data_IF_031760172099
#
_entry.id   IF_031760172099
#
_cell.length_a   1.000
_cell.length_b   1.000
_cell.length_c   1.000
_cell.angle_alpha   90.00
_cell.angle_beta   90.00
_cell.angle_gamma   90.00
#
_symmetry.space_group_name_H-M   'P 1'
#
loop_
_entity.id
_entity.type
_entity.pdbx_description
1 polymer ?
#
# COMPACT_ATOMS: atom_id res chain seq x y z
N UNK A 1 -24.22 -14.40 -75.22
CA UNK A 1 -24.80 -14.04 -73.43
C UNK A 1 -24.29 -15.94 -73.19
N UNK A 2 -22.89 -15.12 -72.18
CA UNK A 2 -22.97 -15.56 -70.55
C UNK A 2 -21.78 -14.93 -69.56
N UNK A 3 -22.24 -14.50 -68.54
CA UNK A 3 -22.28 -14.16 -67.66
C UNK A 3 -20.94 -14.68 -66.80
N UNK A 4 -19.72 -13.83 -66.70
CA UNK A 4 -18.82 -13.66 -65.64
C UNK A 4 -19.26 -13.37 -64.44
N UNK A 5 -19.05 -13.82 -63.29
CA UNK A 5 -19.68 -14.15 -62.18
C UNK A 5 -17.97 -13.95 -61.32
N UNK A 6 -17.34 -13.12 -61.01
CA UNK A 6 -16.28 -13.04 -60.13
C UNK A 6 -16.59 -12.76 -58.57
N UNK A 7 -16.42 -13.78 -58.23
CA UNK A 7 -16.79 -14.13 -56.51
C UNK A 7 -15.22 -13.40 -55.55
N UNK A 8 -15.80 -11.91 -55.42
CA UNK A 8 -14.54 -11.12 -54.21
C UNK A 8 -15.25 -11.08 -53.38
N UNK A 9 -14.99 -12.36 -52.69
CA UNK A 9 -15.04 -12.20 -50.94
C UNK A 9 -14.05 -12.74 -49.82
N UNK A 10 -12.34 -12.02 -50.34
CA UNK A 10 -11.65 -12.96 -49.77
C UNK A 10 -10.64 -11.89 -49.24
N UNK A 11 -10.99 -9.72 -49.69
CA UNK A 11 -10.24 -8.88 -49.51
C UNK A 11 -10.63 -8.02 -48.18
N UNK A 12 -11.72 -7.82 -47.65
CA UNK A 12 -12.25 -6.85 -46.97
C UNK A 12 -11.92 -6.96 -45.44
N UNK A 13 -11.56 -8.35 -44.85
CA UNK A 13 -11.73 -9.26 -43.85
C UNK A 13 -9.78 -8.86 -43.28
N UNK A 14 -9.27 -8.61 -43.94
CA UNK A 14 -7.58 -8.48 -43.71
C UNK A 14 -7.42 -6.77 -43.80
N UNK A 15 -7.86 -6.22 -44.59
CA UNK A 15 -7.91 -4.67 -44.68
C UNK A 15 -8.01 -3.87 -43.29
N UNK A 16 -9.15 -4.28 -42.11
CA UNK A 16 -9.74 -4.28 -41.53
C UNK A 16 -8.73 -4.54 -39.85
N UNK A 17 -8.10 -5.42 -40.35
CA UNK A 17 -7.15 -6.34 -39.27
C UNK A 17 -5.93 -5.50 -39.25
N UNK A 18 -5.58 -4.81 -40.34
CA UNK A 18 -4.17 -4.11 -40.44
C UNK A 18 -4.11 -3.12 -40.35
N UNK A 19 -5.67 -2.75 -40.43
CA UNK A 19 -5.73 -1.00 -39.69
C UNK A 19 -6.35 -0.66 -38.92
N UNK A 20 -6.52 -1.94 -38.21
CA UNK A 20 -6.75 -1.97 -36.52
C UNK A 20 -5.06 -1.97 -35.74
N UNK A 21 -4.49 -3.06 -36.46
CA UNK A 21 -3.12 -3.07 -35.79
C UNK A 21 -2.29 -2.01 -35.61
N UNK A 22 -2.44 -1.30 -36.94
CA UNK A 22 -1.49 0.13 -37.10
C UNK A 22 -2.12 1.37 -36.32
N UNK A 23 -3.31 1.25 -35.64
CA UNK A 23 -4.27 2.09 -34.99
C UNK A 23 -3.67 1.87 -33.46
N UNK A 24 -3.53 0.77 -33.31
CA UNK A 24 -2.90 0.09 -32.02
C UNK A 24 -1.94 0.66 -31.29
N UNK A 25 -0.92 0.38 -32.43
CA UNK A 25 0.88 1.34 -31.96
C UNK A 25 0.71 2.74 -32.73
N UNK A 26 -0.58 3.49 -33.30
CA UNK A 26 -0.39 4.82 -33.40
C UNK A 26 -0.99 4.99 -31.47
N UNK A 27 -1.67 4.59 -30.96
CA UNK A 27 -2.32 4.79 -29.53
C UNK A 27 -1.17 4.71 -28.96
N UNK A 28 -0.35 3.28 -28.43
CA UNK A 28 0.80 2.92 -27.97
C UNK A 28 1.76 4.40 -27.95
N UNK A 29 2.38 5.06 -29.27
CA UNK A 29 2.97 6.03 -29.37
C UNK A 29 2.28 7.21 -28.87
N UNK A 30 1.44 7.60 -29.28
CA UNK A 30 0.66 8.77 -28.93
C UNK A 30 0.30 8.96 -27.24
N UNK A 31 -0.19 7.51 -26.12
CA UNK A 31 -0.49 7.66 -25.10
C UNK A 31 0.34 6.78 -24.27
N UNK A 32 1.22 7.61 -22.99
CA UNK A 32 2.27 6.76 -22.73
C UNK A 32 1.36 5.56 -21.78
N UNK A 33 0.61 5.85 -20.85
CA UNK A 33 -0.24 5.14 -20.38
C UNK A 33 -0.53 3.36 -21.29
N UNK A 34 -0.25 3.55 -22.41
CA UNK A 34 -0.62 2.48 -23.07
C UNK A 34 0.68 1.44 -23.01
N UNK A 35 1.44 2.21 -23.09
CA UNK A 35 3.07 1.65 -23.29
C UNK A 35 3.23 1.34 -21.52
N UNK A 36 3.26 2.05 -20.65
CA UNK A 36 3.11 1.43 -19.30
C UNK A 36 2.12 0.44 -19.17
N UNK A 37 1.20 0.43 -19.30
CA UNK A 37 0.55 -0.67 -19.25
C UNK A 37 0.58 -2.08 -19.81
N UNK A 38 1.21 -1.77 -20.94
CA UNK A 38 2.18 -3.31 -21.28
C UNK A 38 3.40 -3.15 -20.78
N UNK A 39 4.29 -2.63 -20.56
CA UNK A 39 5.56 -3.35 -19.80
C UNK A 39 4.73 -3.48 -18.48
N UNK A 40 4.28 -3.21 -17.53
CA UNK A 40 3.74 -3.72 -15.98
C UNK A 40 3.00 -4.80 -15.97
N UNK A 41 2.03 -4.89 -16.87
CA UNK A 41 1.06 -5.62 -16.81
C UNK A 41 1.49 -7.21 -17.38
N UNK A 42 2.48 -7.51 -18.52
CA UNK A 42 3.15 -8.37 -19.16
C UNK A 42 4.18 -9.33 -18.41
N UNK A 43 4.42 -10.16 -18.75
CA UNK A 43 4.76 -11.09 -19.45
C UNK A 43 3.96 -12.03 -20.12
N UNK A 44 4.45 -11.86 -21.91
CA UNK A 44 4.16 -12.62 -23.10
C UNK A 44 3.28 -13.93 -22.90
N UNK A 45 2.07 -14.20 -23.19
CA UNK A 45 1.69 -15.29 -24.80
C UNK A 45 0.44 -15.94 -25.00
N UNK A 46 -0.52 -16.02 -23.98
CA UNK A 46 -1.51 -16.91 -24.19
C UNK A 46 -3.07 -16.52 -25.38
N UNK A 47 -3.11 -15.33 -25.50
CA UNK A 47 -4.62 -15.62 -26.36
C UNK A 47 -3.76 -14.37 -27.15
N UNK A 48 -2.97 -14.19 -28.04
CA UNK A 48 -2.65 -13.88 -29.33
C UNK A 48 -3.08 -14.29 -30.60
N UNK A 49 -3.93 -14.86 -30.52
CA UNK A 49 -4.40 -15.28 -32.37
C UNK A 49 -5.85 -14.79 -32.64
N UNK A 50 -6.49 -14.32 -31.44
CA UNK A 50 -7.86 -13.96 -32.08
C UNK A 50 -8.67 -12.50 -31.39
N UNK A 51 -8.19 -11.95 -30.80
CA UNK A 51 -8.75 -10.46 -30.36
C UNK A 51 -8.01 -9.58 -30.64
N UNK A 52 -9.17 -8.88 -30.76
CA UNK A 52 -8.79 -7.35 -31.66
C UNK A 52 -7.62 -6.40 -30.81
N UNK A 53 -6.75 -6.08 -31.37
CA UNK A 53 -5.66 -4.95 -31.15
C UNK A 53 -6.28 -4.07 -30.11
N UNK A 54 -7.57 -3.67 -30.68
CA UNK A 54 -7.96 -2.25 -30.00
C UNK A 54 -8.73 -2.88 -28.50
N UNK A 55 -9.14 -4.17 -28.60
CA UNK A 55 -10.12 -4.69 -26.93
C UNK A 55 -8.72 -5.26 -26.25
N UNK A 56 -7.28 -5.49 -27.06
CA UNK A 56 -6.65 -5.68 -25.71
C UNK A 56 -5.88 -4.77 -25.25
N UNK A 57 -5.68 -3.39 -25.67
CA UNK A 57 -5.54 -1.87 -25.46
C UNK A 57 -6.49 -2.01 -24.29
N UNK A 58 -7.53 -1.82 -24.19
CA UNK A 58 -8.83 -1.46 -23.21
C UNK A 58 -8.61 -2.71 -22.00
N UNK A 59 -8.30 -3.75 -22.09
CA UNK A 59 -8.11 -4.59 -21.95
C UNK A 59 -6.76 -4.73 -20.58
N UNK A 60 -5.80 -4.10 -21.28
CA UNK A 60 -4.41 -3.92 -20.41
C UNK A 60 -4.77 -2.86 -19.65
N UNK A 61 -5.28 -1.63 -20.51
CA UNK A 61 -5.43 -0.20 -19.50
C UNK A 61 -6.27 -0.68 -18.49
N UNK A 62 -7.26 -0.95 -18.36
CA UNK A 62 -8.48 -1.74 -17.30
C UNK A 62 -7.56 -2.34 -16.16
N UNK A 63 -6.68 -3.50 -16.72
CA UNK A 63 -6.16 -4.80 -15.67
C UNK A 63 -4.95 -3.71 -14.56
N UNK A 64 -4.22 -2.51 -15.48
CA UNK A 64 -3.24 -1.55 -14.92
C UNK A 64 -3.74 -1.22 -13.86
N UNK A 65 -5.10 0.18 -14.15
CA UNK A 65 -5.96 0.73 -13.14
C UNK A 65 -6.32 0.09 -11.97
N UNK A 66 -6.46 -1.65 -12.35
CA UNK A 66 -7.09 -2.44 -11.51
C UNK A 66 -5.63 -2.59 -10.58
N UNK A 67 -4.64 -2.93 -10.98
CA UNK A 67 -3.23 -3.06 -10.29
C UNK A 67 -2.96 -1.90 -9.25
N UNK A 68 -3.18 -0.86 -9.91
CA UNK A 68 -2.58 0.47 -9.00
C UNK A 68 -3.55 0.70 -8.25
N UNK A 69 -4.70 0.66 -8.45
CA UNK A 69 -6.03 0.32 -7.42
C UNK A 69 -5.94 -0.20 -6.07
N UNK A 70 -5.43 -1.08 -6.28
CA UNK A 70 -5.47 -2.52 -5.26
C UNK A 70 -3.81 -2.25 -4.84
N UNK A 71 -3.28 -1.73 -5.01
CA UNK A 71 -1.72 -1.24 -4.54
C UNK A 71 -2.01 0.08 -4.32
N UNK A 72 -3.07 1.34 -3.85
CA UNK A 72 -2.94 2.07 -3.34
C UNK A 72 -4.08 1.36 -1.88
N UNK A 73 -4.39 0.79 -2.33
CA UNK A 73 -5.42 0.10 -0.95
C UNK A 73 -4.68 -0.64 0.00
N UNK A 74 -3.91 -1.10 -0.71
CA UNK A 74 -2.67 -1.83 0.78
C UNK A 74 -1.74 -0.78 1.57
N UNK A 75 -1.43 0.14 0.58
CA UNK A 75 -0.87 1.19 1.05
C UNK A 75 -1.48 2.36 2.21
N UNK A 76 -3.10 2.16 1.99
CA UNK A 76 -3.75 2.79 2.94
C UNK A 76 -4.29 1.74 4.25
N UNK A 77 -4.28 0.95 3.69
CA UNK A 77 -4.38 -0.27 4.83
C UNK A 77 -3.36 -0.41 5.86
N UNK A 78 -2.11 -0.42 4.81
CA UNK A 78 -1.18 -0.11 6.09
C UNK A 78 -0.42 1.00 6.56
N UNK A 79 -0.89 2.33 6.21
CA UNK A 79 -0.76 3.37 7.06
C UNK A 79 -1.84 3.55 8.07
N UNK A 80 -3.31 2.36 7.82
CA UNK A 80 -4.14 2.94 8.97
C UNK A 80 -3.76 1.57 10.20
N UNK A 81 -3.37 0.80 9.86
CA UNK A 81 -2.60 -0.14 10.99
C UNK A 81 -1.73 0.23 12.14
N UNK A 82 -0.11 0.64 11.21
CA UNK A 82 0.61 1.87 11.85
C UNK A 82 -0.07 2.76 12.76
N UNK A 83 -0.90 3.74 12.37
CA UNK A 83 -2.10 4.72 12.58
C UNK A 83 -2.08 4.43 13.61
N UNK A 84 -3.16 3.22 13.72
CA UNK A 84 -3.52 3.07 14.63
C UNK A 84 -2.92 2.45 16.16
N UNK A 85 -1.62 1.68 15.30
CA UNK A 85 -0.94 0.87 16.41
C UNK A 85 -0.28 2.24 17.54
N UNK A 86 0.32 2.88 16.51
CA UNK A 86 1.39 4.08 17.72
C UNK A 86 0.34 4.83 18.69
N UNK A 87 -0.88 4.93 18.14
CA UNK A 87 -1.86 5.63 19.01
C UNK A 87 -1.88 4.53 20.35
N UNK A 88 -2.68 3.64 19.69
CA UNK A 88 -2.85 2.18 20.93
C UNK A 88 -1.54 2.21 21.96
N UNK A 89 -0.67 2.29 21.24
CA UNK A 89 0.66 1.69 22.26
C UNK A 89 0.97 3.16 23.09
N UNK A 90 0.87 4.48 22.67
CA UNK A 90 0.75 5.91 23.70
C UNK A 90 -0.09 5.69 24.54
N UNK A 91 -1.55 5.15 24.11
CA UNK A 91 -2.47 5.15 25.48
C UNK A 91 -2.49 4.38 26.32
N UNK A 92 -1.62 2.70 26.20
CA UNK A 92 -1.47 2.14 26.97
C UNK A 92 -0.07 2.26 27.54
N UNK A 93 0.81 2.95 27.28
CA UNK A 93 1.63 3.23 27.58
C UNK A 93 1.91 4.45 29.03
N UNK A 94 0.92 5.50 28.50
CA UNK A 94 0.44 6.74 28.94
C UNK A 94 -0.35 5.42 30.31
N UNK A 95 -1.34 4.52 29.98
CA UNK A 95 -1.70 3.85 31.69
C UNK A 95 -0.71 3.26 32.21
N UNK A 96 0.41 2.86 31.84
CA UNK A 96 1.55 1.87 32.24
C UNK A 96 2.03 3.26 33.07
N UNK A 97 2.41 4.48 32.94
CA UNK A 97 3.23 5.63 33.62
C UNK A 97 2.23 5.74 34.60
N UNK A 98 1.40 6.35 34.67
CA UNK A 98 -0.36 6.57 35.58
C UNK A 98 -0.21 5.77 36.78
N UNK A 99 0.24 4.09 36.27
CA UNK A 99 -0.15 3.17 37.58
C UNK A 99 1.36 3.18 38.50
N UNK A 100 2.22 3.77 37.60
CA UNK A 100 3.64 3.37 38.17
C UNK A 100 3.85 5.01 39.34
N UNK A 101 3.55 5.61 38.62
CA UNK A 101 4.36 7.09 38.92
C UNK A 101 3.83 7.53 40.25
N UNK A 102 2.75 7.03 40.81
CA UNK A 102 2.10 7.44 42.00
C UNK A 102 3.13 6.63 43.28
N UNK A 103 3.81 5.50 42.55
CA UNK A 103 4.84 4.57 43.92
C UNK A 103 6.17 5.39 43.66
N UNK A 104 6.34 5.65 42.63
CA UNK A 104 7.96 6.69 42.21
C UNK A 104 7.95 8.06 43.34
N UNK A 105 9.49 8.49 43.13
CA UNK A 105 9.63 9.85 43.87
C UNK A 105 10.58 10.22 42.97
N UNK A 106 10.16 11.86 42.27
CA UNK A 106 11.21 12.30 41.98
C UNK A 106 12.56 12.72 41.97
N UNK A 107 12.33 13.00 43.69
CA UNK A 107 13.69 13.25 44.06
C UNK A 107 14.56 12.00 45.15
N UNK A 108 14.14 10.96 44.94
CA UNK A 108 14.37 9.40 45.19
C UNK A 108 14.38 8.33 44.68
N UNK A 109 15.47 7.99 43.92
CA UNK A 109 15.32 7.05 43.05
C UNK A 109 15.92 5.22 43.26
N UNK A 110 15.72 5.61 45.01
CA UNK A 110 15.86 4.19 45.42
C UNK A 110 13.96 3.40 45.91
N UNK A 111 13.28 4.63 45.30
CA UNK A 111 11.87 4.34 45.29
C UNK A 111 11.70 4.02 43.99
N UNK A 112 11.61 2.55 44.19
CA UNK A 112 11.19 1.73 42.99
C UNK A 112 10.05 0.27 42.74
N UNK A 113 9.04 0.85 41.80
CA UNK A 113 7.73 0.09 41.66
C UNK A 113 8.19 -0.93 40.41
N UNK A 114 7.70 -2.32 40.80
CA UNK A 114 7.45 -3.29 39.23
C UNK A 114 6.73 -2.57 38.34
N UNK A 115 7.07 -2.57 37.15
CA UNK A 115 6.58 -1.73 35.87
C UNK A 115 5.20 -2.41 35.48
N UNK A 116 5.18 -3.90 35.39
CA UNK A 116 4.29 -5.00 35.33
C UNK A 116 2.87 -4.93 36.48
N UNK A 117 3.07 -3.72 37.43
CA UNK A 117 2.05 -4.36 38.54
C UNK A 117 0.62 -4.25 38.24
N UNK A 118 -0.02 -4.58 39.07
CA UNK A 118 -1.66 -4.93 38.65
C UNK A 118 -2.27 -4.69 37.07
N UNK A 119 -2.63 -3.45 36.61
CA UNK A 119 -3.23 -3.64 35.04
C UNK A 119 -2.47 -3.49 34.59
N UNK A 120 -1.31 -3.54 34.69
CA UNK A 120 0.19 -2.67 34.13
C UNK A 120 0.45 -3.60 32.98
N UNK A 121 0.28 -4.95 33.77
CA UNK A 121 1.12 -6.34 33.17
C UNK A 121 0.31 -6.47 32.04
N UNK A 122 -1.36 -6.19 31.84
CA UNK A 122 -1.79 -6.51 30.55
C UNK A 122 -1.89 -5.56 29.39
N UNK A 123 -1.53 -4.24 30.43
CA UNK A 123 -0.92 -2.98 29.42
C UNK A 123 0.09 -3.43 28.80
N UNK A 124 1.44 -3.87 29.44
CA UNK A 124 2.46 -4.48 28.61
C UNK A 124 2.68 -5.30 27.80
N UNK A 125 1.69 -6.47 27.97
CA UNK A 125 1.28 -7.59 27.29
C UNK A 125 0.19 -6.76 26.22
N UNK A 126 -0.41 -6.00 26.20
CA UNK A 126 -1.11 -5.65 24.50
C UNK A 126 -0.17 -5.03 23.87
N UNK A 127 0.89 -4.20 24.24
CA UNK A 127 1.95 -3.24 23.78
C UNK A 127 2.68 -4.38 22.75
N UNK A 128 2.96 -5.32 23.70
CA UNK A 128 3.86 -6.49 23.41
C UNK A 128 3.37 -7.05 21.79
N UNK A 129 2.27 -7.28 21.85
CA UNK A 129 1.16 -7.74 20.54
C UNK A 129 1.03 -6.75 19.79
N UNK A 130 0.86 -5.35 20.10
CA UNK A 130 0.86 -4.61 18.87
C UNK A 130 1.81 -4.46 18.34
N UNK A 131 2.76 -4.65 18.85
CA UNK A 131 4.32 -4.28 18.55
C UNK A 131 5.05 -5.55 17.11
N UNK A 132 4.89 -6.74 18.11
CA UNK A 132 4.77 -7.79 16.83
C UNK A 132 3.81 -8.48 16.21
N UNK A 133 2.58 -8.06 16.21
CA UNK A 133 1.48 -8.61 15.23
C UNK A 133 1.19 -7.23 13.99
N UNK A 134 0.89 -6.21 14.38
CA UNK A 134 0.52 -5.13 13.52
C UNK A 134 1.54 -4.23 13.21
N UNK A 135 2.65 -4.12 14.28
CA UNK A 135 3.70 -3.37 13.22
C UNK A 135 5.05 -4.90 12.58
N UNK A 136 4.71 -5.90 12.93
CA UNK A 136 5.49 -7.36 12.65
C UNK A 136 7.08 -6.66 13.04
N UNK A 137 7.52 -6.08 13.86
CA UNK A 137 8.80 -6.28 15.07
C UNK A 137 8.80 -7.31 15.89
N UNK A 138 9.68 -7.85 15.61
CA UNK A 138 9.89 -9.51 16.32
C UNK A 138 10.60 -8.92 17.95
N UNK A 139 10.93 -7.94 17.78
CA UNK A 139 11.40 -6.99 19.31
C UNK A 139 10.35 -7.24 19.81
N UNK A 140 9.11 -6.79 19.87
CA UNK A 140 8.23 -6.40 20.67
C UNK A 140 8.06 -5.37 21.83
N UNK A 141 7.71 -5.37 23.22
CA UNK A 141 7.92 -4.09 24.23
C UNK A 141 9.75 -4.40 24.52
N UNK A 142 10.38 -5.13 24.18
CA UNK A 142 11.96 -5.01 24.29
C UNK A 142 12.38 -3.81 23.16
N UNK A 143 11.49 -3.80 22.00
CA UNK A 143 11.96 -1.98 21.15
C UNK A 143 11.98 -0.95 22.30
N UNK A 144 10.91 -0.70 23.02
CA UNK A 144 11.11 0.14 24.31
C UNK A 144 11.97 0.12 25.48
N UNK A 145 11.48 -1.56 25.89
CA UNK A 145 12.20 -1.56 27.37
C UNK A 145 13.71 -2.01 27.25
N UNK A 146 13.82 -2.81 26.07
CA UNK A 146 15.12 -3.21 26.54
C UNK A 146 15.24 -4.71 26.98
N UNK A 147 14.18 -5.24 27.28
CA UNK A 147 13.71 -6.91 28.54
C UNK A 147 12.83 -7.29 27.49
N UNK A 148 13.07 -8.59 27.42
CA UNK A 148 11.37 -9.43 27.25
C UNK A 148 10.25 -8.81 28.21
N UNK A 149 9.32 -9.51 27.33
CA UNK A 149 8.03 -9.59 28.39
C UNK A 149 7.66 -9.43 29.91
N UNK A 150 8.38 -10.95 29.90
CA UNK A 150 8.48 -11.39 31.33
C UNK A 150 9.33 -10.71 31.87
N UNK A 151 10.39 -10.64 31.48
CA UNK A 151 11.64 -9.82 32.28
C UNK A 151 11.27 -8.32 32.63
N UNK A 152 10.07 -7.29 31.77
CA UNK A 152 9.94 -6.09 31.54
C UNK A 152 8.97 -5.97 32.57
N UNK A 153 7.79 -6.92 32.73
CA UNK A 153 7.26 -7.10 33.79
C UNK A 153 7.48 -7.21 35.32
N UNK A 154 8.54 -7.48 35.35
CA UNK A 154 8.95 -7.80 36.85
C UNK A 154 10.25 -6.73 36.48
N UNK A 155 10.35 -5.55 35.97
CA UNK A 155 11.39 -4.23 35.93
C UNK A 155 10.98 -3.84 37.05
N UNK A 156 12.18 -3.90 38.15
CA UNK A 156 11.55 -2.39 39.07
C UNK A 156 12.35 -1.31 38.89
N UNK A 157 11.49 -0.39 38.24
CA UNK A 157 11.47 1.29 37.60
C UNK A 157 11.69 2.21 38.82
N UNK A 158 12.35 2.80 38.42
CA UNK A 158 12.64 4.47 39.18
C UNK A 158 11.48 5.48 38.34
N UNK A 159 11.41 6.61 38.94
CA UNK A 159 10.93 7.98 38.13
C UNK A 159 11.85 7.81 37.71
N UNK A 160 12.99 7.75 37.59
CA UNK A 160 14.38 8.36 36.37
C UNK A 160 13.90 7.42 35.55
N UNK A 161 14.08 6.23 35.41
CA UNK A 161 13.37 5.03 34.53
C UNK A 161 12.41 5.30 34.08
N UNK A 162 11.37 5.52 34.68
CA UNK A 162 9.49 5.79 33.87
C UNK A 162 10.18 6.73 32.74
N UNK A 163 10.80 7.69 33.17
CA UNK A 163 11.07 9.48 31.67
C UNK A 163 12.24 8.70 30.69
N UNK A 164 12.81 7.96 31.28
CA UNK A 164 13.68 7.19 29.97
C UNK A 164 12.99 6.14 29.13
N UNK A 165 11.97 5.40 29.61
CA UNK A 165 11.32 4.70 29.08
C UNK A 165 10.53 5.20 28.21
N UNK A 166 9.59 6.19 29.13
CA UNK A 166 8.60 7.17 27.92
C UNK A 166 9.11 7.71 26.62
N UNK A 167 10.73 8.81 27.02
CA UNK A 167 11.64 9.07 25.81
C UNK A 167 11.36 7.80 24.80
N UNK A 168 11.61 6.79 25.44
CA UNK A 168 12.26 5.55 23.87
C UNK A 168 10.98 5.15 23.70
N UNK A 169 9.33 5.34 24.21
CA UNK A 169 8.03 5.24 23.47
C UNK A 169 8.08 6.25 22.19
N UNK A 170 8.36 7.42 22.87
CA UNK A 170 7.98 8.50 22.16
C UNK A 170 9.21 8.42 20.69
N UNK A 171 10.53 8.02 20.91
CA UNK A 171 11.43 7.66 19.47
C UNK A 171 10.86 6.75 18.85
N UNK A 172 10.47 5.33 19.49
CA UNK A 172 9.90 4.27 19.11
C UNK A 172 8.39 4.51 18.13
N UNK A 173 7.61 5.66 18.33
CA UNK A 173 6.55 6.07 17.58
C UNK A 173 6.81 7.15 16.82
N UNK A 174 8.23 7.62 16.69
CA UNK A 174 8.51 8.85 15.99
C UNK A 174 9.17 7.90 14.53
N UNK A 175 9.97 7.10 14.88
CA UNK A 175 10.15 6.17 13.93
C UNK A 175 9.19 5.47 12.99
N UNK A 176 8.24 4.93 13.59
CA UNK A 176 6.95 4.66 12.76
C UNK A 176 6.36 5.62 12.11
N UNK A 177 6.65 6.71 12.54
CA UNK A 177 5.64 7.98 11.74
C UNK A 177 6.23 8.46 10.71
N UNK A 178 7.75 8.41 10.99
CA UNK A 178 8.65 8.57 9.62
C UNK A 178 8.20 7.47 8.31
N UNK A 179 7.85 6.34 9.17
CA UNK A 179 7.45 5.19 7.89
C UNK A 179 5.63 5.47 7.51
N UNK A 180 5.01 6.04 8.27
CA UNK A 180 3.87 6.27 8.16
C UNK A 180 3.93 7.31 6.53
N UNK A 181 4.95 8.61 7.09
CA UNK A 181 4.53 9.67 5.95
C UNK A 181 5.38 9.24 4.68
N UNK A 182 6.23 8.21 4.99
CA UNK A 182 7.05 7.77 3.74
C UNK A 182 6.22 7.16 3.09
N UNK A 183 4.92 6.31 3.48
CA UNK A 183 4.14 5.40 2.75
C UNK A 183 2.91 6.31 2.63
N UNK A 184 2.34 7.57 3.17
CA UNK A 184 1.87 8.47 2.25
C UNK A 184 2.33 8.89 1.65
N UNK A 185 3.10 9.71 1.28
CA UNK A 185 3.65 10.36 0.31
C UNK A 185 3.86 9.39 -0.81
N UNK A 186 4.03 8.14 -0.99
CA UNK A 186 3.53 7.15 -2.11
C UNK A 186 2.71 6.79 -2.53
N UNK A 187 1.77 6.74 -1.17
CA UNK A 187 0.25 7.29 -1.73
C UNK A 187 -0.34 7.72 -2.16
N UNK A 188 0.06 9.04 -1.86
CA UNK A 188 -0.43 10.41 -2.95
C UNK A 188 0.00 10.28 -4.05
N UNK A 189 1.44 9.74 -4.45
CA UNK A 189 1.84 9.94 -6.00
C UNK A 189 0.98 8.47 -6.61
N UNK A 190 1.07 7.25 -6.27
CA UNK A 190 0.30 6.37 -6.57
C UNK A 190 -0.94 6.68 -7.02
N UNK A 191 -1.66 7.50 -6.03
CA UNK A 191 -3.38 8.31 -6.16
C UNK A 191 -3.45 9.58 -7.80
N UNK A 192 -2.25 10.14 -7.88
CA UNK A 192 -2.07 11.11 -8.68
C UNK A 192 -1.67 10.40 -10.35
N UNK A 193 -1.26 9.22 -10.33
CA UNK A 193 -0.84 8.40 -11.12
C UNK A 193 -2.06 7.67 -11.78
N UNK A 194 -2.76 7.22 -10.98
CA UNK A 194 -4.31 6.86 -10.76
C UNK A 194 -5.19 7.63 -11.53
N UNK A 195 -5.01 8.58 -11.24
CA UNK A 195 -6.35 10.15 -11.48
C UNK A 195 -5.66 10.69 -13.25
N UNK A 196 -4.09 10.75 -13.87
CA UNK A 196 -3.23 10.87 -14.64
C UNK A 196 -4.18 9.83 -15.49
N UNK A 197 -4.14 8.19 -14.81
CA UNK A 197 -3.98 7.27 -16.00
C UNK A 197 -5.52 7.49 -16.53
N UNK A 198 -6.52 7.63 -15.44
CA UNK A 198 -8.05 7.61 -16.03
C UNK A 198 -8.38 8.24 -17.12
N UNK A 199 -7.62 9.76 -16.99
CA UNK A 199 -8.09 10.72 -17.78
C UNK A 199 -7.61 9.83 -19.25
N UNK A 200 -5.96 9.20 -19.29
CA UNK A 200 -5.38 9.36 -20.35
C UNK A 200 -5.89 7.77 -21.26
N UNK A 201 -6.88 6.69 -20.37
CA UNK A 201 -7.90 6.19 -20.43
C UNK A 201 -8.31 6.14 -20.65
N UNK A 202 -9.61 7.29 -20.81
CA UNK A 202 -10.99 7.98 -21.39
C UNK A 202 -10.57 8.73 -22.45
N UNK A 203 -9.75 9.36 -23.06
CA UNK A 203 -9.15 9.56 -24.14
C UNK A 203 -8.41 8.10 -25.04
N UNK A 204 -8.10 7.75 -25.15
CA UNK A 204 -7.52 6.51 -25.50
C UNK A 204 -9.30 5.35 -25.93
N UNK A 205 -10.06 5.47 -24.83
CA UNK A 205 -11.39 4.79 -25.67
C UNK A 205 -11.88 5.73 -26.25
N UNK A 206 -12.20 7.14 -26.45
CA UNK A 206 -12.86 8.17 -26.93
C UNK A 206 -11.96 7.88 -28.44
N UNK A 207 -11.22 7.94 -28.72
CA UNK A 207 -10.32 7.40 -30.15
C UNK A 207 -10.46 5.74 -30.64
N UNK A 208 -10.60 5.16 -29.62
CA UNK A 208 -10.82 3.65 -30.12
C UNK A 208 -12.58 3.57 -30.67
N UNK A 209 -13.17 4.24 -29.86
CA UNK A 209 -14.75 4.22 -30.29
C UNK A 209 -14.87 5.32 -31.45
N UNK A 210 -13.75 6.20 -32.26
CA UNK A 210 -13.99 6.70 -33.22
C UNK A 210 -13.72 5.90 -34.05
N UNK A 211 -12.58 5.33 -33.66
CA UNK A 211 -11.82 4.45 -34.93
C UNK A 211 -12.93 3.18 -35.20
N UNK A 212 -14.07 2.51 -34.07
CA UNK A 212 -14.66 1.65 -34.20
C UNK A 212 -16.03 2.11 -35.39
N UNK A 213 -16.05 3.21 -35.33
CA UNK A 213 -16.99 3.92 -36.26
C UNK A 213 -16.55 4.24 -37.44
N UNK A 214 -15.45 4.51 -37.72
CA UNK A 214 -15.19 4.87 -38.82
C UNK A 214 -14.55 3.68 -39.63
N UNK A 215 -15.16 2.69 -39.67
CA UNK A 215 -14.41 0.92 -39.99
C UNK A 215 -16.19 0.40 -40.47
#
# INVERSE_FOLDING_TARGET
>A
MQNMTINSAYGASNLASTDRQSAAQQLAEQFPIVKKAQEEVAPMQTRQASKDPLDLIDELLSKYLGEQTNRAEGMADNIKVRSDAIAEISRLWGLVMQNNMNFTDPNDSSKTTPLGDDASDAYLTKIDEIIRTQLNDERGISAITGKSLADSKNYRVSYTDLQSLDATVTAFNDTIQVDIDTEQQRFKNVMTEISSAQEEIRDVRQVIVRLSQAS
#
